data_IF_267471592765
#
_entry.id   IF_267471592765
#
_cell.length_a   1.000
_cell.length_b   1.000
_cell.length_c   1.000
_cell.angle_alpha   90.00
_cell.angle_beta   90.00
_cell.angle_gamma   90.00
#
_symmetry.space_group_name_H-M   'P 1'
#
loop_
_entity.id
_entity.type
_entity.pdbx_description
1 polymer ?
#
# COMPACT_ATOMS: atom_id res chain seq x y z
N UNK A 1 11.54 -13.84 -6.40
CA UNK A 1 10.33 -13.68 -7.02
C UNK A 1 10.74 -12.20 -7.99
N UNK A 2 9.62 -12.13 -9.08
CA UNK A 2 9.58 -11.25 -9.90
C UNK A 2 8.07 -10.73 -9.54
N UNK A 3 7.73 -10.20 -10.61
CA UNK A 3 6.42 -10.02 -11.00
C UNK A 3 5.51 -11.42 -10.66
N UNK A 4 4.41 -10.97 -10.30
CA UNK A 4 3.26 -12.12 -9.65
C UNK A 4 2.26 -12.65 -10.38
N UNK A 5 1.71 -13.19 -10.92
CA UNK A 5 0.53 -13.48 -11.44
C UNK A 5 -0.63 -13.41 -10.47
N UNK A 6 -1.84 -13.59 -11.14
CA UNK A 6 -3.37 -12.91 -9.91
C UNK A 6 -3.75 -14.23 -9.36
N UNK A 7 -3.32 -15.29 -9.35
CA UNK A 7 -3.32 -16.47 -8.67
C UNK A 7 -2.47 -16.74 -7.36
N UNK A 8 -1.41 -16.08 -7.57
CA UNK A 8 -0.49 -15.90 -6.40
C UNK A 8 -0.68 -14.83 -5.38
N UNK A 9 -1.03 -13.34 -6.35
CA UNK A 9 -2.06 -12.45 -5.38
C UNK A 9 -2.95 -12.92 -4.76
N UNK A 10 -3.52 -13.82 -4.80
CA UNK A 10 -5.17 -14.07 -4.35
C UNK A 10 -4.69 -14.97 -3.16
N UNK A 11 -3.71 -16.11 -3.45
CA UNK A 11 -2.94 -17.16 -2.58
C UNK A 11 -2.77 -16.51 -1.10
N UNK A 12 -1.87 -14.96 -1.49
CA UNK A 12 -0.81 -14.33 -0.79
C UNK A 12 -1.70 -13.80 0.43
N UNK A 13 -3.32 -13.09 0.04
CA UNK A 13 -4.17 -12.84 0.58
C UNK A 13 -4.89 -13.33 1.47
N UNK A 14 -5.21 -14.25 1.04
CA UNK A 14 -6.17 -15.51 1.72
C UNK A 14 -5.47 -16.28 3.05
N UNK A 15 -3.76 -15.82 2.82
CA UNK A 15 -3.04 -16.43 3.50
C UNK A 15 -2.45 -15.38 5.06
N UNK A 16 -3.30 -14.13 4.28
CA UNK A 16 -3.04 -12.52 5.71
C UNK A 16 -4.02 -13.47 6.84
N UNK A 17 -3.27 -13.15 8.07
CA UNK A 17 -3.71 -13.15 9.81
C UNK A 17 -4.53 -11.40 9.68
N UNK A 18 -5.53 -11.01 8.67
CA UNK A 18 -6.15 -9.90 8.73
C UNK A 18 -7.18 -10.22 9.10
N UNK A 19 -8.07 -9.27 10.65
CA UNK A 19 -9.27 -9.94 11.50
C UNK A 19 -10.17 -8.60 10.37
N UNK A 20 -11.43 -9.51 9.42
CA UNK A 20 -12.39 -8.45 8.77
C UNK A 20 -13.48 -8.48 8.93
N UNK A 21 -14.50 -7.02 9.15
CA UNK A 21 -15.72 -6.86 9.52
C UNK A 21 -16.72 -6.52 8.65
N UNK A 22 -17.23 -7.07 8.07
CA UNK A 22 -18.46 -6.45 7.17
C UNK A 22 -19.96 -6.64 7.64
N UNK A 23 -20.58 -5.46 7.60
CA UNK A 23 -22.14 -5.61 8.10
C UNK A 23 -22.15 -5.98 9.41
N UNK A 24 -21.36 -5.54 9.97
CA UNK A 24 -21.12 -5.98 11.66
C UNK A 24 -20.98 -7.42 11.89
N UNK A 25 -20.55 -8.09 10.88
CA UNK A 25 -20.14 -9.74 10.73
C UNK A 25 -18.80 -9.65 10.91
N UNK A 26 -17.84 -10.31 11.06
CA UNK A 26 -16.54 -10.87 11.46
C UNK A 26 -16.52 -11.96 10.18
N UNK A 27 -15.71 -11.90 9.43
CA UNK A 27 -15.58 -12.65 8.04
C UNK A 27 -14.96 -13.78 8.44
N UNK A 28 -15.13 -14.88 8.12
CA UNK A 28 -14.44 -16.13 8.42
C UNK A 28 -13.93 -16.99 6.61
N UNK A 29 -13.00 -17.26 6.73
CA UNK A 29 -12.81 -18.01 5.55
C UNK A 29 -11.63 -17.42 4.91
N UNK A 30 -11.65 -17.86 3.79
CA UNK A 30 -10.98 -16.85 2.56
C UNK A 30 -11.57 -15.64 2.18
N UNK A 31 -10.85 -14.64 2.57
CA UNK A 31 -11.55 -13.18 1.76
C UNK A 31 -11.66 -13.52 0.02
N UNK A 32 -10.96 -13.75 -0.43
CA UNK A 32 -10.98 -14.11 -1.86
C UNK A 32 -12.57 -14.48 -2.16
N UNK A 33 -13.05 -15.74 -1.62
CA UNK A 33 -14.41 -16.16 -1.59
C UNK A 33 -15.73 -15.54 -1.52
N UNK A 34 -15.06 -14.36 -0.24
CA UNK A 34 -16.45 -13.85 0.46
C UNK A 34 -17.29 -13.16 -1.02
N UNK A 35 -18.71 -13.03 -0.59
CA UNK A 35 -19.57 -12.05 -1.80
C UNK A 35 -18.92 -10.66 -2.20
N UNK A 36 -18.67 -10.35 -1.13
CA UNK A 36 -18.54 -8.43 -1.46
C UNK A 36 -17.08 -8.44 -2.11
N UNK A 37 -16.35 -9.39 -1.88
CA UNK A 37 -14.93 -8.81 -2.03
C UNK A 37 -14.71 -9.54 -3.59
N UNK A 38 -15.26 -10.48 -3.56
CA UNK A 38 -14.60 -11.76 -4.75
C UNK A 38 -14.73 -11.58 -6.35
N UNK A 39 -15.60 -10.14 -6.66
CA UNK A 39 -15.66 -9.22 -7.96
C UNK A 39 -14.35 -8.63 -7.53
N UNK A 40 -14.02 -7.74 -7.24
CA UNK A 40 -12.96 -6.71 -6.92
C UNK A 40 -11.37 -7.61 -6.63
N UNK A 41 -11.44 -8.79 -6.04
CA UNK A 41 -9.88 -9.06 -6.62
C UNK A 41 -10.28 -9.96 -7.26
N UNK A 42 -10.87 -10.62 -7.95
CA UNK A 42 -10.90 -10.65 -9.69
C UNK A 42 -10.11 -10.17 -10.24
N UNK A 43 -11.12 -8.83 -9.98
CA UNK A 43 -10.40 -7.85 -10.93
C UNK A 43 -8.90 -7.33 -11.39
N UNK A 44 -8.91 -7.44 -9.57
CA UNK A 44 -7.64 -6.86 -9.14
C UNK A 44 -6.44 -8.05 -9.38
N UNK A 45 -6.73 -9.28 -8.97
CA UNK A 45 -6.49 -10.52 -9.95
C UNK A 45 -5.46 -10.44 -11.11
N UNK A 46 -6.78 -10.15 -12.13
CA UNK A 46 -6.42 -10.00 -13.78
C UNK A 46 -5.52 -8.83 -14.28
N UNK A 47 -5.47 -8.08 -13.48
CA UNK A 47 -4.24 -6.99 -13.46
C UNK A 47 -2.81 -7.36 -13.29
N UNK A 48 -2.65 -8.39 -12.38
CA UNK A 48 -1.51 -9.19 -11.73
C UNK A 48 -1.12 -10.20 -13.33
N UNK A 49 -1.97 -11.02 -13.54
CA UNK A 49 -1.80 -11.48 -14.86
C UNK A 49 -1.63 -10.70 -16.15
N UNK A 50 -2.12 -9.86 -16.44
CA UNK A 50 -1.32 -8.67 -17.84
C UNK A 50 0.31 -8.88 -17.31
N UNK A 51 0.29 -8.57 -16.16
CA UNK A 51 2.16 -8.67 -16.22
C UNK A 51 2.69 -10.17 -16.49
N UNK A 52 1.99 -11.15 -16.04
CA UNK A 52 2.64 -12.35 -16.56
C UNK A 52 2.16 -12.87 -18.18
N UNK A 53 1.11 -12.06 -18.55
CA UNK A 53 1.15 -12.52 -20.09
C UNK A 53 2.19 -12.14 -21.27
N UNK A 54 2.65 -13.32 -21.47
CA UNK A 54 4.13 -13.89 -23.06
C UNK A 54 3.87 -12.79 -23.71
N UNK A 55 2.72 -12.04 -23.89
CA UNK A 55 2.41 -10.70 -25.75
C UNK A 55 2.53 -9.27 -24.55
N UNK A 56 2.26 -9.65 -22.92
CA UNK A 56 2.30 -8.12 -22.57
C UNK A 56 3.53 -7.78 -21.79
N UNK A 57 4.28 -9.07 -21.57
CA UNK A 57 5.43 -8.83 -20.26
C UNK A 57 6.53 -7.98 -20.54
N UNK A 58 6.84 -7.11 -21.53
CA UNK A 58 7.53 -6.63 -21.96
C UNK A 58 7.04 -4.91 -21.54
N UNK A 59 5.74 -4.72 -21.99
CA UNK A 59 5.34 -3.74 -21.33
C UNK A 59 5.00 -3.76 -20.29
N UNK A 60 4.87 -4.29 -19.48
CA UNK A 60 4.11 -4.24 -18.19
C UNK A 60 5.62 -4.63 -17.22
N UNK A 61 6.23 -4.72 -17.40
CA UNK A 61 7.62 -5.18 -16.41
C UNK A 61 8.95 -4.37 -16.53
N UNK A 62 10.13 -4.35 -15.89
CA UNK A 62 11.47 -4.70 -16.34
C UNK A 62 12.14 -5.25 -16.02
N UNK A 63 13.51 -5.40 -15.89
CA UNK A 63 14.20 -6.28 -14.65
C UNK A 63 14.94 -5.11 -13.78
N UNK A 64 15.11 -5.69 -12.76
CA UNK A 64 15.31 -6.01 -11.18
C UNK A 64 16.59 -5.77 -11.17
N UNK A 65 17.09 -4.07 -10.68
CA UNK A 65 18.68 -4.06 -10.44
C UNK A 65 19.07 -4.53 -9.73
N UNK A 66 18.59 -5.72 -8.67
CA UNK A 66 19.27 -6.63 -7.63
C UNK A 66 19.51 -8.02 -8.47
N UNK A 67 17.89 -8.69 -8.51
CA UNK A 67 17.74 -10.02 -9.08
C UNK A 67 18.11 -10.62 -10.08
N UNK A 68 17.79 -9.38 -11.21
CA UNK A 68 17.76 -9.55 -12.88
C UNK A 68 16.54 -10.28 -12.87
N UNK A 69 15.31 -10.07 -12.04
CA UNK A 69 14.50 -11.03 -12.54
C UNK A 69 13.54 -9.77 -13.48
N UNK A 70 12.50 -10.34 -13.75
CA UNK A 70 11.21 -9.37 -14.40
C UNK A 70 10.47 -9.20 -13.19
N UNK A 71 10.18 -7.33 -12.94
CA UNK A 71 9.69 -7.04 -11.73
C UNK A 71 8.52 -5.86 -12.62
N UNK A 72 7.67 -5.95 -11.80
CA UNK A 72 6.38 -4.73 -12.26
C UNK A 72 7.07 -3.54 -12.55
N UNK A 73 6.28 -3.36 -13.74
CA UNK A 73 6.78 -1.66 -13.96
C UNK A 73 6.20 -0.41 -13.28
N UNK A 74 5.05 -0.64 -12.44
CA UNK A 74 4.24 0.62 -11.84
C UNK A 74 5.72 0.54 -10.36
N UNK A 75 6.78 -0.07 -10.66
CA UNK A 75 7.63 0.17 -9.03
C UNK A 75 8.99 1.08 -10.01
N UNK A 76 9.25 1.13 -11.28
CA UNK A 76 10.35 1.47 -12.10
C UNK A 76 10.50 3.07 -11.48
N UNK A 77 11.80 3.31 -11.21
CA UNK A 77 11.84 4.50 -10.75
C UNK A 77 11.94 5.54 -11.81
N UNK A 78 11.68 6.25 -12.96
CA UNK A 78 11.66 6.54 -14.24
C UNK A 78 12.91 8.09 -14.16
N UNK A 79 14.04 7.75 -15.23
CA UNK A 79 14.96 8.53 -15.26
C UNK A 79 14.90 9.23 -16.78
N UNK A 80 14.38 8.91 -17.32
CA UNK A 80 14.61 9.05 -19.02
C UNK A 80 12.77 9.20 -19.26
N UNK A 81 12.22 10.40 -20.23
CA UNK A 81 11.90 10.46 -21.27
C UNK A 81 10.50 8.90 -21.51
N UNK A 82 11.78 8.68 -21.96
CA UNK A 82 11.54 7.12 -22.41
C UNK A 82 10.57 5.80 -20.97
N UNK A 83 11.36 6.16 -19.90
CA UNK A 83 10.45 4.96 -18.66
C UNK A 83 9.17 5.87 -18.91
N UNK A 84 9.35 7.35 -18.80
CA UNK A 84 7.70 7.83 -18.40
C UNK A 84 7.02 7.38 -19.37
N UNK A 85 7.36 7.20 -20.42
CA UNK A 85 5.94 7.02 -21.79
C UNK A 85 5.84 5.44 -21.27
N UNK A 86 7.11 4.27 -20.82
CA UNK A 86 6.63 3.04 -20.34
C UNK A 86 5.70 3.00 -19.35
N UNK A 87 5.93 4.10 -18.44
CA UNK A 87 4.88 3.37 -17.45
C UNK A 87 3.62 4.06 -17.21
N UNK A 88 3.44 5.24 -18.47
CA UNK A 88 2.25 5.71 -19.19
C UNK A 88 1.75 4.43 -19.72
N UNK A 89 1.98 3.66 -20.75
CA UNK A 89 1.51 2.78 -21.27
C UNK A 89 1.22 1.63 -20.54
N UNK A 90 1.96 1.27 -19.77
CA UNK A 90 1.79 0.03 -18.36
C UNK A 90 0.06 0.31 -17.65
N UNK A 91 0.14 1.65 -17.18
CA UNK A 91 -0.76 2.18 -16.31
C UNK A 91 -2.00 2.30 -17.51
N UNK A 92 -2.07 2.61 -18.79
CA UNK A 92 -3.12 2.80 -19.82
C UNK A 92 -3.43 1.44 -20.05
N UNK A 93 -2.75 0.60 -20.71
CA UNK A 93 -3.25 -1.00 -20.11
C UNK A 93 -3.78 -1.45 -19.12
N UNK A 94 -3.58 -1.42 -17.55
CA UNK A 94 -4.83 -1.22 -16.65
C UNK A 94 -5.82 -0.54 -16.54
N UNK A 95 -5.82 0.39 -17.25
CA UNK A 95 -6.92 1.39 -16.92
C UNK A 95 -7.98 0.73 -18.24
N UNK A 96 -7.26 0.61 -19.03
CA UNK A 96 -8.62 0.23 -20.19
C UNK A 96 -8.84 -1.67 -19.84
N UNK A 97 -7.76 -2.36 -18.89
CA UNK A 97 -8.59 -3.37 -18.65
C UNK A 97 -9.85 -3.41 -17.80
N UNK A 98 -9.83 -2.71 -16.92
CA UNK A 98 -10.80 -2.08 -15.60
C UNK A 98 -11.47 -1.41 -16.64
N UNK A 99 -12.19 -0.95 -17.69
CA UNK A 99 -12.87 0.00 -18.09
C UNK A 99 -12.48 1.65 -17.49
N UNK A 100 -11.65 1.65 -17.02
CA UNK A 100 -11.16 2.64 -16.43
C UNK A 100 -11.96 2.60 -14.87
N UNK A 101 -12.86 1.94 -14.12
CA UNK A 101 -13.41 1.64 -13.46
C UNK A 101 -12.88 1.50 -12.13
N UNK A 102 -10.88 1.06 -12.21
CA UNK A 102 -10.32 1.11 -10.64
C UNK A 102 -9.77 2.14 -10.32
N UNK A 103 -9.73 2.86 -9.92
CA UNK A 103 -9.29 4.02 -9.56
C UNK A 103 -8.20 3.90 -8.15
N UNK A 104 -8.62 2.24 -8.25
CA UNK A 104 -7.42 1.99 -6.98
C UNK A 104 -6.62 0.77 -7.14
N UNK A 105 -5.62 0.91 -8.69
CA UNK A 105 -4.84 -0.08 -9.02
C UNK A 105 -3.68 -0.11 -8.43
N UNK A 106 -2.92 -0.90 -8.44
CA UNK A 106 -1.68 -1.05 -7.54
C UNK A 106 -0.61 -0.33 -8.14
N UNK A 107 -0.36 0.56 -9.52
CA UNK A 107 0.17 1.23 -9.97
C UNK A 107 -0.10 2.53 -8.90
N UNK A 108 -1.12 2.79 -8.44
CA UNK A 108 -1.14 4.33 -7.48
C UNK A 108 -0.35 4.07 -6.37
N UNK A 109 -0.54 3.23 -5.45
CA UNK A 109 0.53 3.12 -4.21
C UNK A 109 2.24 2.76 -4.67
N UNK A 110 1.95 1.63 -5.44
CA UNK A 110 3.32 1.46 -5.91
C UNK A 110 4.12 2.49 -6.54
N UNK A 111 3.38 3.34 -7.04
CA UNK A 111 4.27 4.93 -7.66
C UNK A 111 4.35 6.09 -6.46
N UNK A 112 3.64 5.92 -5.51
CA UNK A 112 4.04 7.01 -3.99
C UNK A 112 5.25 6.31 -3.36
N UNK A 113 5.02 4.66 -3.16
CA UNK A 113 6.29 4.68 -2.40
C UNK A 113 7.48 4.36 -3.11
N UNK A 114 7.51 4.34 -4.63
CA UNK A 114 8.60 4.87 -5.27
C UNK A 114 9.13 6.04 -5.13
N UNK A 115 8.05 7.53 -5.50
CA UNK A 115 8.42 8.61 -5.26
C UNK A 115 9.12 8.88 -3.96
N UNK A 116 8.99 8.15 -2.71
CA UNK A 116 9.13 8.85 -1.65
C UNK A 116 10.65 7.95 -1.52
N UNK A 117 10.93 6.70 -2.01
CA UNK A 117 12.14 6.00 -2.49
C UNK A 117 13.21 7.01 -2.80
N UNK A 118 12.43 7.17 -3.94
CA UNK A 118 13.36 8.37 -5.12
C UNK A 118 13.99 9.66 -4.69
N UNK A 119 13.20 9.63 -3.49
CA UNK A 119 13.37 11.19 -2.61
C UNK A 119 13.86 11.00 -1.17
N UNK A 120 14.12 10.31 -1.06
CA UNK A 120 14.35 9.65 0.58
C UNK A 120 15.43 10.06 1.06
N UNK A 121 16.55 11.04 0.96
CA UNK A 121 17.48 11.97 0.82
C UNK A 121 17.25 13.40 1.60
N UNK A 122 15.82 13.80 1.46
CA UNK A 122 15.06 14.74 1.52
C UNK A 122 15.06 14.52 3.35
N UNK A 123 14.71 13.39 3.59
CA UNK A 123 14.33 13.25 4.87
C UNK A 123 15.53 12.60 6.20
N UNK A 124 16.74 12.99 5.38
CA UNK A 124 18.12 12.68 6.28
C UNK A 124 18.83 13.79 7.33
N UNK A 125 18.81 12.64 8.02
CA UNK A 125 19.08 14.09 9.69
C UNK A 125 17.81 14.88 9.76
N UNK A 126 16.57 14.69 9.79
CA UNK A 126 15.30 14.86 10.26
C UNK A 126 14.64 14.22 11.62
N UNK A 127 14.62 14.67 12.33
CA UNK A 127 13.66 13.54 13.63
C UNK A 127 12.75 13.00 12.98
N UNK A 128 12.72 11.76 13.61
CA UNK A 128 12.40 10.53 13.25
C UNK A 128 11.78 10.13 11.85
N UNK A 129 12.92 10.55 11.02
CA UNK A 129 13.03 9.82 9.77
C UNK A 129 13.99 8.47 9.69
N UNK A 130 13.48 7.96 8.99
CA UNK A 130 14.62 6.73 8.63
C UNK A 130 14.54 6.78 7.15
N UNK A 131 15.18 7.37 6.32
CA UNK A 131 15.24 7.14 5.06
C UNK A 131 15.40 5.88 4.45
N UNK A 132 16.08 5.05 5.01
CA UNK A 132 16.99 3.48 5.14
C UNK A 132 15.65 2.38 4.87
N UNK A 133 14.97 3.18 6.08
CA UNK A 133 13.53 2.01 6.08
C UNK A 133 13.19 2.05 4.71
N UNK A 134 12.70 3.52 4.02
CA UNK A 134 12.48 3.38 3.05
C UNK A 134 12.24 2.93 1.32
N UNK A 135 13.72 2.83 1.42
CA UNK A 135 14.83 2.25 0.65
C UNK A 135 14.51 0.64 0.87
N UNK A 136 14.61 -0.18 1.78
CA UNK A 136 14.43 -1.08 2.42
C UNK A 136 12.90 -1.85 1.84
N UNK A 137 12.04 -1.28 2.24
CA UNK A 137 10.45 -1.16 1.97
C UNK A 137 10.55 -1.38 0.63
N UNK A 138 11.01 0.01 0.05
CA UNK A 138 10.88 -0.28 -1.98
C UNK A 138 11.15 -1.05 -2.10
N UNK A 139 12.30 -1.18 -2.00
CA UNK A 139 13.29 -3.02 -2.43
C UNK A 139 12.47 -3.81 -2.44
N UNK A 140 11.71 -4.44 -1.03
CA UNK A 140 11.03 -5.70 -0.92
C UNK A 140 10.01 -5.33 -1.55
N UNK A 141 9.27 -4.18 -1.21
CA UNK A 141 7.63 -4.33 -1.97
C UNK A 141 7.79 -4.42 -3.96
N UNK A 142 9.10 -4.11 -4.30
CA UNK A 142 9.25 -4.30 -5.36
C UNK A 142 10.08 -5.38 -5.99
N UNK A 143 10.67 -6.36 -5.31
CA UNK A 143 11.04 -7.60 -5.63
C UNK A 143 10.00 -8.54 -5.25
N UNK A 144 8.67 -8.39 -4.65
CA UNK A 144 7.94 -9.39 -4.06
C UNK A 144 6.57 -9.25 -4.65
N UNK A 145 6.30 -8.04 -6.04
CA UNK A 145 5.11 -7.04 -6.14
C UNK A 145 3.89 -7.38 -5.19
N UNK A 146 4.17 -6.26 -4.13
CA UNK A 146 3.73 -6.31 -2.51
C UNK A 146 2.02 -5.17 -3.42
N UNK A 147 0.87 -5.51 -2.96
CA UNK A 147 0.01 -4.14 -2.79
C UNK A 147 0.00 -3.29 -2.15
N UNK A 148 -0.42 -2.57 -2.36
CA UNK A 148 -0.57 -1.00 -0.91
C UNK A 148 -2.38 -0.90 -1.15
N UNK A 149 -2.79 -0.21 0.36
CA UNK A 149 -3.66 0.24 0.36
C UNK A 149 -3.01 1.51 1.36
N UNK A 150 -3.66 2.55 1.62
CA UNK A 150 -3.73 4.11 2.31
C UNK A 150 -4.85 4.27 3.18
N UNK A 151 -4.18 5.03 4.27
CA UNK A 151 -5.02 5.70 5.52
C UNK A 151 -4.94 7.15 5.38
N UNK A 152 -5.35 8.17 5.61
CA UNK A 152 -4.45 9.13 6.28
C UNK A 152 -5.70 10.01 6.85
N UNK A 153 -7.11 9.73 7.15
CA UNK A 153 -8.62 10.13 8.02
C UNK A 153 -8.09 9.79 9.23
N UNK A 154 -8.24 11.25 10.17
CA UNK A 154 -8.55 10.52 11.70
C UNK A 154 -10.08 10.96 11.37
N UNK A 155 -10.60 10.03 12.67
CA UNK A 155 -11.87 9.63 13.03
C UNK A 155 -12.53 10.81 13.75
N UNK A 156 -13.56 11.85 13.56
CA UNK A 156 -14.13 13.07 13.71
C UNK A 156 -15.14 12.74 15.06
N UNK A 157 -15.13 12.07 15.85
CA UNK A 157 -16.12 12.23 17.09
C UNK A 157 -16.72 13.45 18.06
N UNK A 158 -16.40 14.51 17.84
CA UNK A 158 -17.21 15.56 17.55
C UNK A 158 -17.18 16.55 16.74
N UNK A 159 -17.50 17.00 15.98
CA UNK A 159 -17.43 18.45 14.61
C UNK A 159 -17.28 19.60 15.72
N UNK A 160 -17.96 19.25 16.47
CA UNK A 160 -17.93 20.79 17.22
C UNK A 160 -16.38 21.73 18.39
N UNK A 161 -15.54 20.15 18.39
CA UNK A 161 -14.27 20.88 19.46
C UNK A 161 -13.30 20.37 18.33
N UNK A 162 -12.27 21.61 18.28
CA UNK A 162 -11.03 21.45 18.30
C UNK A 162 -10.42 20.28 18.69
N UNK A 163 -10.11 19.15 18.54
CA UNK A 163 -10.13 17.95 18.99
C UNK A 163 -8.32 18.15 19.89
N UNK A 164 -8.42 18.19 20.70
CA UNK A 164 -6.75 18.59 21.85
C UNK A 164 -7.35 17.63 22.22
N UNK A 165 -6.64 16.34 22.09
CA UNK A 165 -6.32 14.95 23.00
C UNK A 165 -6.37 15.05 24.36
N UNK A 166 -7.40 15.02 24.74
CA UNK A 166 -7.31 14.99 26.32
C UNK A 166 -8.12 13.94 26.98
N UNK A 167 -8.44 12.51 26.36
CA UNK A 167 -8.72 11.18 26.92
C UNK A 167 -7.53 10.76 26.87
N UNK A 168 -7.60 9.52 27.85
CA UNK A 168 -6.81 8.43 28.46
C UNK A 168 -6.87 7.34 27.16
N UNK A 169 -7.62 7.10 26.58
CA UNK A 169 -8.14 6.39 25.40
C UNK A 169 -8.04 7.06 23.88
N UNK A 170 -6.69 6.86 22.97
CA UNK A 170 -6.61 7.20 21.54
C UNK A 170 -7.92 7.28 21.11
N UNK A 171 -8.73 8.24 20.32
CA UNK A 171 -9.58 7.30 19.30
C UNK A 171 -8.79 7.49 17.32
N UNK A 172 -7.17 8.21 17.72
CA UNK A 172 -6.70 8.32 16.21
C UNK A 172 -5.55 7.35 16.95
N UNK A 173 -5.58 6.58 15.67
CA UNK A 173 -4.15 5.94 15.75
C UNK A 173 -2.80 6.19 16.25
N UNK A 174 -2.45 6.05 17.73
CA UNK A 174 -0.78 6.85 18.50
C UNK A 174 -0.85 5.44 18.16
N UNK A 175 1.22 5.53 17.88
CA UNK A 175 2.23 4.83 19.14
C UNK A 175 1.99 4.78 20.58
N UNK A 176 1.83 3.83 21.14
CA UNK A 176 1.36 3.65 22.63
C UNK A 176 2.79 3.13 23.49
N UNK A 177 3.47 2.18 22.58
CA UNK A 177 4.62 1.34 23.03
C UNK A 177 5.64 1.42 21.76
N UNK A 178 6.50 0.43 21.87
CA UNK A 178 8.32 0.56 21.47
C UNK A 178 8.67 -0.43 21.86
N UNK A 179 8.92 -1.63 21.43
CA UNK A 179 9.67 -3.23 21.93
C UNK A 179 10.70 -3.74 20.84
N UNK A 180 10.71 -5.06 21.10
CA UNK A 180 11.60 -5.69 20.00
C UNK A 180 11.59 -5.92 18.93
N UNK A 181 9.83 -6.04 18.76
CA UNK A 181 9.41 -6.68 17.75
C UNK A 181 8.84 -5.25 16.65
N UNK A 182 9.06 -4.04 17.21
CA UNK A 182 8.66 -2.33 16.51
C UNK A 182 7.53 -1.96 17.60
N UNK A 183 6.86 -1.23 16.76
CA UNK A 183 5.69 -0.01 17.90
C UNK A 183 4.62 -0.85 17.46
N UNK A 184 3.95 -0.78 18.70
CA UNK A 184 2.91 -1.05 19.49
C UNK A 184 1.53 0.49 18.97
N UNK A 185 0.57 0.28 18.20
CA UNK A 185 -0.14 1.19 17.92
C UNK A 185 -1.63 0.55 18.17
N UNK A 186 -2.29 1.71 18.95
CA UNK A 186 -3.56 1.54 19.21
C UNK A 186 -4.47 2.92 18.64
N UNK A 187 -5.80 3.17 18.43
CA UNK A 187 -6.80 3.52 17.67
C UNK A 187 -6.93 3.13 16.11
N UNK A 188 -7.86 3.88 15.61
CA UNK A 188 -8.34 4.02 14.46
C UNK A 188 -8.03 5.42 13.50
N UNK A 189 -8.00 4.89 12.11
CA UNK A 189 -7.96 5.23 10.32
C UNK A 189 -9.08 5.02 9.77
N UNK A 190 -9.45 6.19 9.27
CA UNK A 190 -10.69 5.72 8.47
C UNK A 190 -10.27 6.11 6.97
N UNK A 191 -10.96 5.61 6.10
CA UNK A 191 -10.92 5.19 4.46
C UNK A 191 -9.93 4.71 3.89
N UNK A 192 -9.77 3.19 4.51
CA UNK A 192 -8.40 2.70 3.62
C UNK A 192 -9.60 2.16 2.19
N UNK A 193 -9.20 2.73 0.97
CA UNK A 193 -9.85 1.91 0.52
C UNK A 193 -9.80 0.34 -0.34
N UNK A 194 -9.39 -0.24 0.21
CA UNK A 194 -9.42 -1.69 -0.08
C UNK A 194 -8.52 -2.03 1.26
N UNK A 195 -8.86 -1.52 2.26
CA UNK A 195 -8.73 -2.39 3.70
C UNK A 195 -8.71 -3.79 3.90
N UNK A 196 -8.08 -4.46 4.07
CA UNK A 196 -7.70 -5.70 4.03
C UNK A 196 -7.63 -6.54 2.79
N UNK A 197 -7.47 -5.74 1.86
CA UNK A 197 -7.85 -6.07 0.61
C UNK A 197 -5.70 -6.30 -0.37
N UNK A 198 -5.35 -5.77 0.76
CA UNK A 198 -3.75 -5.74 0.21
C UNK A 198 -2.66 -5.84 1.11
N UNK A 199 -1.53 -6.74 0.51
CA UNK A 199 -0.35 -6.74 1.36
C UNK A 199 -0.20 -5.56 2.63
N UNK A 200 -0.27 -4.65 2.37
CA UNK A 200 0.47 -3.72 3.38
C UNK A 200 -0.34 -2.54 3.12
N UNK A 201 -0.34 -1.76 4.12
CA UNK A 201 -1.02 -0.26 4.31
C UNK A 201 -0.24 0.73 4.85
N UNK A 202 -0.04 1.60 4.08
CA UNK A 202 0.53 3.14 4.22
C UNK A 202 -0.43 4.00 5.01
N UNK A 203 0.09 4.41 6.24
CA UNK A 203 -0.69 5.25 7.16
C UNK A 203 0.23 6.40 6.97
N UNK A 204 -0.35 7.84 6.32
CA UNK A 204 -0.43 8.57 6.54
C UNK A 204 -0.88 10.07 6.84
N UNK A 205 -0.31 10.62 7.76
CA UNK A 205 -0.43 11.70 9.11
C UNK A 205 -1.44 12.77 7.85
N UNK A 206 -2.42 13.27 8.40
CA UNK A 206 -3.02 14.67 7.50
C UNK A 206 -2.09 15.72 8.14
N UNK A 207 -1.77 16.71 7.20
CA UNK A 207 -0.94 18.10 7.30
C UNK A 207 -2.52 18.83 8.32
N UNK A 208 -2.11 18.77 9.86
CA UNK A 208 -2.86 19.44 10.67
C UNK A 208 -2.22 20.12 11.44
N UNK A 209 -3.75 21.45 11.80
CA UNK A 209 -3.03 22.50 12.35
C UNK A 209 -2.24 22.09 13.83
N UNK A 210 -1.20 22.73 14.29
CA UNK A 210 -0.48 23.03 15.18
C UNK A 210 0.35 22.15 15.73
N UNK A 211 1.44 22.08 16.27
CA UNK A 211 2.06 21.69 17.38
C UNK A 211 2.67 20.05 17.54
N UNK A 212 1.69 19.34 16.76
CA UNK A 212 2.27 18.03 17.12
C UNK A 212 3.17 17.51 15.66
N UNK A 213 4.43 17.01 16.64
CA UNK A 213 5.66 16.36 16.02
C UNK A 213 5.30 15.48 14.60
N UNK A 214 5.29 15.95 13.30
CA UNK A 214 5.00 15.16 12.40
C UNK A 214 5.71 14.17 12.35
N UNK A 215 4.91 12.77 12.78
CA UNK A 215 4.85 11.23 12.31
C UNK A 215 5.00 11.01 10.97
N UNK A 216 5.44 12.33 10.01
CA UNK A 216 5.41 11.76 8.93
C UNK A 216 6.14 10.37 8.70
N UNK A 217 5.56 9.02 9.23
CA UNK A 217 6.17 7.78 8.81
C UNK A 217 5.24 7.64 7.59
N UNK A 218 5.69 6.49 6.68
CA UNK A 218 4.90 4.97 6.77
C UNK A 218 4.91 4.42 7.05
N UNK A 219 4.08 4.14 8.10
CA UNK A 219 4.40 3.34 9.11
C UNK A 219 3.96 2.11 8.49
N UNK A 220 5.00 1.19 7.70
CA UNK A 220 4.66 -0.17 7.56
C UNK A 220 3.86 -0.96 8.61
N UNK A 221 2.60 -1.01 9.00
CA UNK A 221 1.65 -1.59 9.68
C UNK A 221 1.43 -2.75 8.83
N UNK A 222 2.75 -4.14 9.17
CA UNK A 222 2.93 -5.21 8.85
C UNK A 222 1.88 -5.73 9.83
N UNK A 223 0.59 -6.14 9.00
CA UNK A 223 -0.07 -7.03 10.00
C UNK A 223 -0.12 -8.28 10.30
N UNK A 224 0.92 -8.23 11.79
CA UNK A 224 0.99 -9.56 12.19
C UNK A 224 0.68 -9.49 13.90
N UNK A 225 -0.85 -10.53 13.93
CA UNK A 225 -1.25 -10.88 14.89
C UNK A 225 -1.76 -9.37 16.47
#
# INVERSE_FOLDING_TARGET
MGAINGKDFISRLDQLNTEIWFDGEKIEGKISEHPAFKGLLQTKASLYDLQCDPHLKEEMTFLSPETKESIGLSYLQPKTKEDLMKRRKMTERWARHTGGMMGRSPDYLNTVLMSFASSSELLTGKANCFPENIQSLYKLAREKDLSFTHTFITPQVNRSQVYIECSDEPISAKVIDRNKEGLVIKGARLLATQGGLTDEVLVFNAPGFSVMKPLLFPSLLTQKD
#
